data_IF_655395076890
#
_entry.id   IF_655395076890
#
_cell.length_a   1.000
_cell.length_b   1.000
_cell.length_c   1.000
_cell.angle_alpha   90.00
_cell.angle_beta   90.00
_cell.angle_gamma   90.00
#
_symmetry.space_group_name_H-M   'P 1'
#
loop_
_entity.id
_entity.type
_entity.pdbx_description
1 polymer ?
#
# COMPACT_ATOMS: atom_id res chain seq x y z
N UNK A 1 -15.85 -3.42 -9.09
CA UNK A 1 -14.88 -3.50 -9.71
C UNK A 1 -14.90 -3.07 -10.78
N UNK A 2 -13.47 -2.21 -11.43
CA UNK A 2 -13.73 -2.00 -12.60
C UNK A 2 -12.78 -2.77 -13.34
N UNK A 3 -12.03 -3.45 -13.30
CA UNK A 3 -11.04 -4.05 -13.85
C UNK A 3 -9.92 -5.28 -13.14
N UNK A 4 -8.65 -6.02 -13.44
CA UNK A 4 -8.79 -6.81 -12.91
C UNK A 4 -7.18 -7.43 -13.57
N UNK A 5 -6.42 -7.95 -12.81
CA UNK A 5 -5.14 -8.43 -13.35
C UNK A 5 -5.56 -9.59 -13.90
N UNK A 6 -4.73 -9.99 -15.09
CA UNK A 6 -4.86 -11.24 -15.76
C UNK A 6 -4.92 -12.34 -15.38
N UNK A 7 -6.15 -13.40 -14.76
CA UNK A 7 -6.04 -14.42 -14.27
C UNK A 7 -6.35 -15.67 -14.97
N UNK A 8 -4.74 -16.42 -15.75
CA UNK A 8 -5.13 -17.26 -16.81
C UNK A 8 -5.27 -18.11 -16.34
N UNK A 9 -5.18 -18.60 -15.08
CA UNK A 9 -5.84 -20.51 -14.72
C UNK A 9 -7.07 -20.16 -13.60
N UNK A 10 -7.81 -18.85 -14.14
CA UNK A 10 -9.29 -18.84 -13.33
C UNK A 10 -9.22 -18.29 -12.11
N UNK A 11 -10.17 -17.85 -11.28
CA UNK A 11 -10.39 -17.44 -10.37
C UNK A 11 -10.22 -18.29 -9.25
N UNK A 12 -9.42 -17.52 -8.40
CA UNK A 12 -9.35 -18.73 -7.15
C UNK A 12 -7.60 -19.15 -7.52
N UNK A 13 -7.12 -18.64 -8.48
CA UNK A 13 -5.53 -19.81 -8.61
C UNK A 13 -4.96 -18.77 -8.59
N UNK A 14 -3.31 -18.90 -7.87
CA UNK A 14 -2.82 -18.19 -7.61
C UNK A 14 -1.81 -17.38 -8.43
N UNK A 15 -1.60 -15.79 -8.14
CA UNK A 15 -1.19 -14.99 -9.23
C UNK A 15 -0.01 -14.33 -8.65
N UNK A 16 0.98 -14.12 -9.28
CA UNK A 16 2.23 -13.41 -9.39
C UNK A 16 1.99 -11.55 -9.45
N UNK A 17 2.28 -10.59 -8.67
CA UNK A 17 2.47 -9.67 -9.18
C UNK A 17 3.93 -8.58 -8.78
N UNK A 18 4.26 -8.38 -9.55
CA UNK A 18 5.31 -7.49 -9.46
C UNK A 18 5.59 -5.89 -8.64
N UNK A 19 5.98 -5.77 -7.98
CA UNK A 19 6.14 -3.89 -7.76
C UNK A 19 7.33 -2.98 -7.69
N UNK A 20 7.49 -2.47 -7.91
CA UNK A 20 8.46 -1.30 -7.64
C UNK A 20 8.54 0.22 -7.09
N UNK A 21 9.00 0.85 -6.47
CA UNK A 21 9.25 2.39 -6.55
C UNK A 21 9.83 2.77 -7.02
N UNK A 22 9.51 3.89 -7.68
CA UNK A 22 9.93 4.44 -9.37
C UNK A 22 10.79 5.79 -8.87
N UNK A 23 10.35 6.28 -8.06
CA UNK A 23 10.46 7.97 -7.53
C UNK A 23 10.21 7.58 -5.90
N UNK A 24 9.33 7.43 -5.27
CA UNK A 24 8.68 7.59 -4.17
C UNK A 24 9.82 7.84 -2.65
N UNK A 25 10.79 7.59 -2.96
CA UNK A 25 12.17 7.39 -1.96
C UNK A 25 12.84 8.51 -2.52
N UNK A 26 12.62 9.62 -3.10
CA UNK A 26 13.41 10.38 -3.27
C UNK A 26 13.34 12.13 -2.72
N UNK A 27 12.49 11.34 -1.62
CA UNK A 27 12.32 13.07 -0.43
C UNK A 27 11.34 13.87 -0.92
N UNK A 28 10.37 13.16 -2.18
CA UNK A 28 9.29 14.26 -2.52
C UNK A 28 7.89 14.43 -2.04
N UNK A 29 8.25 13.41 -0.80
CA UNK A 29 7.02 13.25 0.18
C UNK A 29 7.04 14.01 1.75
N UNK A 30 6.10 15.22 1.72
CA UNK A 30 6.80 15.59 2.59
C UNK A 30 5.96 15.06 3.82
N UNK A 31 6.77 15.00 5.13
CA UNK A 31 5.69 15.12 6.39
C UNK A 31 5.23 16.31 6.84
N UNK A 32 4.36 16.17 8.09
CA UNK A 32 3.76 17.74 8.31
C UNK A 32 4.73 18.39 9.44
N UNK A 33 5.55 17.83 9.32
CA UNK A 33 6.93 18.92 9.99
C UNK A 33 7.85 19.60 9.13
N UNK A 34 7.43 19.39 7.62
CA UNK A 34 8.13 19.78 6.68
C UNK A 34 9.55 19.34 5.89
N UNK A 35 9.86 18.12 6.73
CA UNK A 35 10.82 17.35 6.61
C UNK A 35 10.53 16.35 5.60
N UNK A 36 11.45 15.61 4.30
CA UNK A 36 11.30 14.17 3.73
C UNK A 36 10.07 13.38 5.00
N UNK A 37 9.35 12.55 5.07
CA UNK A 37 8.56 11.38 5.18
C UNK A 37 9.90 10.28 5.24
N UNK A 38 10.27 9.35 5.96
CA UNK A 38 11.48 8.41 6.27
C UNK A 38 11.05 7.34 4.85
N UNK A 39 12.07 6.75 4.37
CA UNK A 39 12.30 5.89 3.53
C UNK A 39 11.37 4.32 4.29
N UNK A 40 11.98 4.67 5.31
CA UNK A 40 11.25 2.93 6.53
C UNK A 40 9.82 3.23 6.47
N UNK A 41 9.41 4.45 6.79
CA UNK A 41 8.36 4.81 6.61
C UNK A 41 7.26 4.19 5.94
N UNK A 42 7.68 4.77 5.03
CA UNK A 42 6.70 4.59 3.20
C UNK A 42 7.09 3.42 2.60
N UNK A 43 8.04 2.36 3.27
CA UNK A 43 8.59 0.92 2.23
C UNK A 43 7.70 0.18 3.58
N UNK A 44 7.62 0.44 5.08
CA UNK A 44 6.88 -0.27 5.86
C UNK A 44 5.35 -0.24 5.54
N UNK A 45 4.67 0.55 5.28
CA UNK A 45 3.58 1.27 5.29
C UNK A 45 2.86 0.62 4.04
N UNK A 46 3.57 0.44 2.31
CA UNK A 46 3.33 -0.30 1.38
C UNK A 46 3.30 -2.03 1.78
N UNK A 47 4.37 -2.81 2.18
CA UNK A 47 4.74 -3.50 2.63
C UNK A 47 3.66 -4.57 3.44
N UNK A 48 3.29 -3.37 4.34
CA UNK A 48 1.97 -3.75 5.15
C UNK A 48 0.88 -4.11 4.36
N UNK A 49 0.46 -2.92 3.47
CA UNK A 49 -0.73 -2.65 2.51
C UNK A 49 -0.63 -4.08 1.98
N UNK A 50 0.47 -4.80 1.08
CA UNK A 50 0.51 -5.78 0.33
C UNK A 50 0.17 -7.11 1.32
N UNK A 51 0.44 -6.88 2.42
CA UNK A 51 0.21 -7.82 3.09
C UNK A 51 -1.14 -8.20 4.06
N UNK A 52 -1.61 -7.01 3.80
CA UNK A 52 -3.37 -7.33 4.33
C UNK A 52 -4.03 -7.77 2.57
N UNK A 53 -3.76 -7.25 1.84
CA UNK A 53 -4.58 -7.76 0.86
C UNK A 53 -4.04 -9.58 0.72
N UNK A 54 -2.65 -9.59 0.80
CA UNK A 54 -2.35 -10.94 0.45
C UNK A 54 -2.65 -11.97 1.58
N UNK A 55 -2.97 -11.53 2.80
CA UNK A 55 -3.63 -12.22 3.36
C UNK A 55 -5.13 -12.93 3.44
N UNK A 56 -5.87 -12.17 2.40
CA UNK A 56 -7.13 -12.37 1.92
C UNK A 56 -7.33 -13.10 0.50
N UNK A 57 -6.29 -13.20 -0.80
CA UNK A 57 -5.96 -12.90 -1.68
C UNK A 57 -5.29 -13.80 -2.20
N UNK A 58 -5.37 -14.56 -3.25
CA UNK A 58 -4.11 -15.63 -3.63
C UNK A 58 -3.44 -15.00 -4.69
N UNK A 59 -2.91 -13.78 -4.10
CA UNK A 59 -1.78 -13.13 -4.80
C UNK A 59 -0.32 -12.64 -4.40
N UNK A 60 0.43 -13.54 -4.90
CA UNK A 60 2.15 -12.92 -4.46
C UNK A 60 2.41 -11.79 -5.24
N UNK A 61 2.90 -10.97 -4.13
CA UNK A 61 3.58 -9.55 -4.19
C UNK A 61 5.51 -9.85 -3.84
N UNK A 62 5.71 -9.27 -5.25
CA UNK A 62 7.46 -9.39 -5.09
C UNK A 62 7.71 -8.34 -5.72
N UNK A 63 8.55 -7.68 -4.73
CA UNK A 63 9.11 -6.02 -5.18
C UNK A 63 10.55 -6.32 -5.74
N UNK A 64 10.59 -5.64 -6.74
CA UNK A 64 11.84 -5.22 -8.06
C UNK A 64 12.24 -4.62 -8.21
N UNK A 65 13.28 -4.31 -8.57
CA UNK A 65 14.18 -2.98 -8.48
C UNK A 65 13.52 -2.35 -9.51
N UNK A 66 13.24 -1.00 -9.78
CA UNK A 66 13.03 0.04 -10.67
C UNK A 66 13.73 -0.74 -11.93
N UNK A 67 13.33 -0.73 -13.25
CA UNK A 67 14.17 -0.81 -14.32
C UNK A 67 14.29 0.63 -14.89
N UNK A 68 13.72 1.83 -14.38
CA UNK A 68 14.00 2.74 -15.05
C UNK A 68 12.51 3.28 -15.57
N UNK A 69 12.62 3.91 -16.85
CA UNK A 69 11.71 4.26 -17.80
C UNK A 69 11.02 5.93 -17.31
N UNK A 70 9.57 5.86 -18.00
CA UNK A 70 8.70 7.04 -17.46
C UNK A 70 8.15 7.18 -16.45
N UNK A 71 7.76 7.94 -15.34
CA UNK A 71 7.34 8.33 -14.34
C UNK A 71 5.74 7.70 -14.22
N UNK A 72 5.45 7.33 -13.35
CA UNK A 72 3.65 7.53 -13.01
C UNK A 72 3.19 8.86 -13.32
N UNK A 73 2.36 9.06 -14.54
CA UNK A 73 1.85 10.43 -14.70
C UNK A 73 2.16 11.18 -15.89
N UNK A 74 3.21 10.25 -16.44
CA UNK A 74 3.99 11.37 -17.49
C UNK A 74 3.48 11.25 -19.15
N UNK A 75 2.26 10.02 -18.90
CA UNK A 75 1.83 10.02 -19.94
C UNK A 75 1.94 8.05 -20.13
N UNK A 76 1.11 7.60 -20.91
CA UNK A 76 1.24 6.20 -21.49
C UNK A 76 2.35 5.54 -22.06
N UNK A 77 2.76 4.08 -21.12
CA UNK A 77 4.43 3.82 -21.59
C UNK A 77 4.28 1.94 -21.79
N UNK A 78 5.04 1.82 -22.24
CA UNK A 78 5.48 0.59 -22.37
C UNK A 78 5.90 -0.35 -21.51
N UNK A 79 4.83 -1.39 -20.79
CA UNK A 79 5.58 -1.95 -19.58
C UNK A 79 6.14 -3.12 -19.51
N UNK A 80 6.48 -3.65 -21.11
CA UNK A 80 7.67 -4.38 -21.08
C UNK A 80 8.98 -4.32 -20.27
N UNK A 81 8.87 -5.09 -19.29
CA UNK A 81 10.14 -5.19 -18.71
C UNK A 81 10.62 -4.41 -17.20
N UNK A 82 9.08 -3.66 -17.17
CA UNK A 82 8.84 -3.00 -15.78
C UNK A 82 7.84 -3.80 -15.02
N UNK A 83 7.88 -3.52 -13.46
CA UNK A 83 6.73 -4.06 -12.53
C UNK A 83 5.77 -3.65 -12.78
N UNK A 84 4.82 -4.64 -12.71
CA UNK A 84 3.56 -4.59 -12.82
C UNK A 84 2.44 -3.41 -12.12
N UNK A 85 2.95 -3.28 -10.56
CA UNK A 85 2.68 -1.89 -10.05
C UNK A 85 3.84 -1.21 -9.79
N UNK A 86 3.56 -0.12 -9.85
CA UNK A 86 4.73 1.16 -9.97
C UNK A 86 4.27 2.65 -9.03
N UNK A 87 5.21 2.51 -8.05
CA UNK A 87 4.83 3.64 -6.89
C UNK A 87 5.79 4.67 -7.36
N UNK A 88 5.05 5.85 -7.21
CA UNK A 88 5.96 7.02 -7.60
C UNK A 88 4.80 8.23 -6.62
N UNK A 89 6.01 9.72 -7.27
CA UNK A 89 5.31 10.73 -6.44
C UNK A 89 5.38 11.75 -7.13
N UNK A 90 4.68 12.75 -7.23
CA UNK A 90 4.32 14.23 -8.12
C UNK A 90 4.64 14.99 -7.07
N UNK A 91 5.14 16.58 -7.49
CA UNK A 91 5.29 17.29 -6.25
C UNK A 91 3.50 18.01 -6.06
N UNK A 92 2.76 17.57 -6.89
CA UNK A 92 1.52 18.39 -6.74
C UNK A 92 -0.11 17.77 -7.76
N UNK A 93 -1.04 17.06 -7.10
CA UNK A 93 -2.13 16.60 -7.81
C UNK A 93 -3.22 17.72 -7.02
N UNK A 94 -3.85 18.11 -8.15
CA UNK A 94 -4.93 18.73 -7.67
C UNK A 94 -6.37 17.93 -6.83
N UNK A 95 -6.65 18.33 -5.96
CA UNK A 95 -7.91 17.92 -5.36
C UNK A 95 -7.48 16.48 -4.93
N UNK A 96 -6.27 15.72 -4.53
CA UNK A 96 -6.33 14.35 -4.34
C UNK A 96 -5.38 14.60 -3.44
N UNK A 97 -4.77 13.48 -2.43
CA UNK A 97 -3.76 12.38 -1.54
C UNK A 97 -2.62 11.85 -2.13
N UNK A 98 -3.50 11.10 -3.33
CA UNK A 98 -2.89 9.98 -4.20
C UNK A 98 -3.86 9.82 -5.29
N UNK A 99 -3.72 8.79 -6.18
CA UNK A 99 -4.58 8.29 -7.24
C UNK A 99 -3.82 7.17 -7.95
N UNK A 100 -4.62 6.07 -8.26
CA UNK A 100 -3.86 4.65 -8.94
C UNK A 100 -5.17 4.58 -10.31
N UNK A 101 -4.51 4.08 -11.02
CA UNK A 101 -4.58 3.12 -12.28
C UNK A 101 -5.07 1.68 -12.36
N UNK A 102 -6.51 1.78 -12.67
CA UNK A 102 -7.14 0.06 -12.52
C UNK A 102 -6.05 -0.35 -13.78
N UNK A 103 -6.02 -2.36 -13.00
CA UNK A 103 -5.50 -2.90 -14.21
C UNK A 103 -5.73 -2.78 -15.36
N UNK A 104 -5.93 -1.86 -16.24
CA UNK A 104 -6.77 -2.32 -17.51
C UNK A 104 -5.35 -2.04 -18.77
N UNK A 105 -5.68 -3.20 -19.72
CA UNK A 105 -5.26 -3.87 -21.09
C UNK A 105 -3.53 -4.01 -20.01
N UNK A 106 -3.41 -4.61 -19.36
CA UNK A 106 -2.31 -4.75 -18.94
C UNK A 106 -0.59 -4.68 -19.60
N UNK A 107 -1.17 -5.56 -20.81
CA UNK A 107 -0.49 -6.68 -21.40
C UNK A 107 0.79 -5.12 -22.56
N UNK A 108 -0.50 -3.97 -22.78
CA UNK A 108 -0.06 -2.71 -23.31
C UNK A 108 -0.08 -1.55 -22.59
N UNK A 109 -0.64 -1.67 -21.73
CA UNK A 109 -0.51 -0.45 -20.57
C UNK A 109 0.27 -0.34 -19.53
N UNK A 110 1.10 0.42 -19.82
CA UNK A 110 2.62 0.68 -18.79
C UNK A 110 1.92 1.82 -17.33
N UNK A 111 0.75 2.30 -17.51
CA UNK A 111 0.12 3.16 -16.32
C UNK A 111 -0.47 2.20 -15.81
N UNK A 112 -1.43 0.58 -16.11
CA UNK A 112 -1.83 -0.16 -15.20
C UNK A 112 -1.29 -0.63 -14.14
N UNK A 113 -2.13 0.14 -13.06
CA UNK A 113 -1.60 -0.68 -11.62
C UNK A 113 -0.94 0.59 -10.53
N UNK A 114 -0.20 1.54 -11.73
CA UNK A 114 0.41 2.76 -11.28
C UNK A 114 0.21 3.31 -10.24
N UNK A 115 0.63 3.70 -9.29
CA UNK A 115 0.10 4.42 -7.88
C UNK A 115 0.86 5.70 -7.92
N UNK A 116 0.09 6.85 -7.28
CA UNK A 116 1.32 8.14 -7.63
C UNK A 116 -0.01 8.91 -6.52
N UNK A 117 1.82 9.27 -5.32
CA UNK A 117 1.46 10.40 -4.22
C UNK A 117 1.17 11.79 -4.78
N UNK A 118 0.82 12.94 -4.02
CA UNK A 118 1.06 13.94 -3.84
C UNK A 118 1.88 14.27 -2.93
N UNK A 119 3.09 14.93 -3.49
CA UNK A 119 4.27 15.02 -2.89
C UNK A 119 3.98 16.26 -1.21
N UNK A 120 3.00 17.24 -1.33
CA UNK A 120 2.59 18.00 0.01
C UNK A 120 1.25 17.63 0.16
N UNK A 121 0.44 17.01 0.82
CA UNK A 121 -0.81 16.80 1.24
C UNK A 121 -1.85 17.90 1.24
N UNK A 122 -1.99 18.61 0.69
CA UNK A 122 -2.80 19.99 0.39
C UNK A 122 -2.01 21.00 1.56
N UNK A 123 -0.50 21.12 1.45
CA UNK A 123 0.09 21.63 2.64
C UNK A 123 0.04 21.42 4.09
N UNK A 124 -1.13 20.27 4.05
CA UNK A 124 -0.86 19.48 5.38
C UNK A 124 0.44 18.81 5.88
N UNK A 125 1.21 18.11 5.10
CA UNK A 125 2.16 16.89 4.81
C UNK A 125 1.42 15.79 5.64
N UNK A 126 2.74 14.52 5.23
CA UNK A 126 1.90 13.25 5.26
C UNK A 126 2.34 13.03 6.88
N UNK A 127 1.04 12.19 7.46
CA UNK A 127 1.91 11.41 8.75
C UNK A 127 2.02 9.83 8.45
N UNK A 128 2.49 9.14 9.83
CA UNK A 128 3.07 7.29 8.71
C UNK A 128 1.49 6.99 8.75
N UNK A 129 0.63 7.08 9.69
CA UNK A 129 -1.01 6.50 9.63
C UNK A 129 -1.49 6.91 8.52
N UNK A 130 -1.93 8.09 7.98
CA UNK A 130 -2.55 8.82 6.67
C UNK A 130 -1.50 8.03 5.83
N UNK A 131 -0.41 7.92 5.54
CA UNK A 131 0.58 7.88 4.46
C UNK A 131 0.28 6.23 4.47
N UNK A 132 0.04 5.23 5.20
CA UNK A 132 -0.54 3.69 4.91
C UNK A 132 -1.80 3.90 4.70
N UNK A 133 -2.94 4.68 5.29
CA UNK A 133 -4.54 3.94 4.69
C UNK A 133 -4.52 5.00 3.36
N UNK A 134 -3.69 6.09 2.74
CA UNK A 134 -3.57 6.10 1.50
C UNK A 134 -3.03 4.95 0.38
N UNK A 135 -2.32 4.62 1.27
CA UNK A 135 -1.29 3.43 -0.04
C UNK A 135 -2.44 1.99 -0.02
N UNK A 136 -3.27 1.59 1.38
CA UNK A 136 -4.15 0.50 1.72
C UNK A 136 -5.38 1.28 0.48
N UNK A 137 -5.34 2.30 0.31
CA UNK A 137 -6.48 2.84 -0.61
C UNK A 137 -6.26 2.29 -2.26
N UNK A 138 -5.36 3.47 -2.15
CA UNK A 138 -4.50 3.23 -3.65
C UNK A 138 -3.81 2.05 -4.37
N UNK A 139 -3.39 1.30 -3.27
CA UNK A 139 -3.48 -0.61 -3.28
C UNK A 139 -4.46 -1.35 -3.94
N UNK A 140 -5.77 -0.75 -3.62
CA UNK A 140 -7.22 -1.04 -3.55
C UNK A 140 -7.52 -1.04 -5.23
N UNK A 141 -7.72 0.36 -5.67
CA UNK A 141 -7.43 1.11 -7.19
C UNK A 141 -6.54 0.08 -7.70
N UNK A 142 -5.27 0.15 -7.40
CA UNK A 142 -4.15 -0.92 -8.75
C UNK A 142 -4.91 -2.51 -8.78
N UNK A 143 -5.25 -3.00 -7.72
CA UNK A 143 -5.98 -4.17 -7.91
C UNK A 143 -7.48 -4.03 -8.34
N UNK A 144 -8.42 -2.83 -8.85
CA UNK A 144 -9.52 -2.95 -9.58
C UNK A 144 -10.60 -2.59 -8.95
N UNK A 145 -10.64 -2.18 -7.62
CA UNK A 145 -11.57 -1.81 -6.40
C UNK A 145 -11.66 -0.59 -7.34
N UNK A 146 -13.29 -0.13 -7.13
CA UNK A 146 -13.98 1.38 -7.67
C UNK A 146 -13.85 1.67 -6.19
N UNK A 147 -14.08 3.37 -6.19
CA UNK A 147 -14.54 4.03 -4.93
C UNK A 147 -15.67 3.46 -4.37
N UNK A 148 -15.69 3.31 -2.81
CA UNK A 148 -16.98 2.76 -1.99
C UNK A 148 -17.85 3.76 -1.83
N UNK A 149 -18.78 4.24 -2.46
CA UNK A 149 -19.65 4.86 -2.64
C UNK A 149 -21.02 4.25 -1.71
N UNK A 150 -20.78 4.72 -0.60
CA UNK A 150 -22.25 4.51 0.44
C UNK A 150 -23.23 5.29 0.04
N UNK A 151 -24.06 4.86 -0.36
CA UNK A 151 -25.46 5.41 -0.63
C UNK A 151 -26.12 6.49 0.38
N UNK A 152 -25.98 6.35 1.36
CA UNK A 152 -26.15 7.12 2.27
C UNK A 152 -25.05 8.86 2.41
N UNK A 153 -23.92 9.01 1.97
CA UNK A 153 -23.25 10.22 2.10
C UNK A 153 -23.52 11.02 1.03
N UNK A 154 -24.17 12.40 1.87
CA UNK A 154 -25.04 13.20 1.58
C UNK A 154 -24.18 14.27 0.53
N UNK A 155 -24.92 14.80 -0.70
CA UNK A 155 -23.88 15.15 -2.08
C UNK A 155 -23.14 16.55 -1.51
N UNK A 156 -23.40 16.83 0.10
CA UNK A 156 -22.96 18.36 0.36
C UNK A 156 -22.22 18.16 1.65
N UNK A 157 -20.89 18.03 1.60
CA UNK A 157 -19.77 18.60 2.48
C UNK A 157 -18.68 19.57 1.23
N UNK A 158 -18.68 20.45 1.72
CA UNK A 158 -17.33 21.75 0.93
C UNK A 158 -15.95 20.39 0.55
N UNK A 159 -15.97 20.12 -0.45
CA UNK A 159 -14.69 18.83 -0.84
C UNK A 159 -13.05 19.70 -1.31
N UNK A 160 -12.80 20.96 -1.13
CA UNK A 160 -11.60 21.55 -1.15
C UNK A 160 -10.58 21.19 0.38
N UNK A 161 -11.12 20.35 1.00
CA UNK A 161 -10.29 19.77 2.11
C UNK A 161 -10.70 18.14 2.57
N UNK A 162 -10.92 17.47 1.69
CA UNK A 162 -11.37 16.12 2.45
C UNK A 162 -9.88 15.52 2.70
N UNK A 163 -9.50 15.59 3.62
CA UNK A 163 -8.75 14.39 4.77
C UNK A 163 -9.28 13.06 4.32
N UNK A 164 -8.87 12.27 3.72
CA UNK A 164 -9.22 10.71 3.86
C UNK A 164 -10.13 10.46 4.63
N UNK A 165 -11.41 10.31 5.15
CA UNK A 165 -12.29 9.59 5.40
C UNK A 165 -12.00 8.25 5.90
N UNK A 166 -11.59 7.55 4.94
CA UNK A 166 -11.56 6.17 4.88
C UNK A 166 -11.38 5.54 5.87
N UNK A 167 -11.80 3.87 5.70
CA UNK A 167 -11.19 3.52 6.96
C UNK A 167 -9.53 3.26 7.30
N UNK A 168 -9.28 3.54 8.52
CA UNK A 168 -7.70 4.13 8.70
C UNK A 168 -7.07 2.23 9.29
N UNK A 169 -7.71 1.79 9.23
CA UNK A 169 -6.81 -0.03 9.76
C UNK A 169 -8.45 -0.75 8.42
N UNK A 170 -7.76 -2.12 8.90
CA UNK A 170 -7.14 -2.92 7.48
C UNK A 170 -8.99 -3.65 6.74
N UNK A 171 -8.70 -4.07 5.62
CA UNK A 171 -10.11 -4.39 4.78
C UNK A 171 -11.27 -4.86 5.60
N UNK A 172 -12.54 -3.80 5.18
CA UNK A 172 -13.81 -4.19 5.71
C UNK A 172 -13.85 -5.57 4.92
N UNK A 173 -15.56 -6.39 5.76
CA UNK A 173 -15.62 -7.84 5.19
C UNK A 173 -16.48 -6.98 3.92
N UNK A 174 -16.40 -6.27 3.52
CA UNK A 174 -16.97 -5.74 2.03
C UNK A 174 -16.36 -5.88 1.34
N UNK A 175 -14.68 -5.15 1.81
CA UNK A 175 -14.23 -5.08 0.93
C UNK A 175 -13.20 -6.52 0.33
N UNK A 176 -13.15 -7.22 1.06
CA UNK A 176 -12.74 -8.66 0.90
C UNK A 176 -13.40 -9.04 0.37
N UNK A 177 -14.75 -9.22 0.49
CA UNK A 177 -15.97 -10.17 -0.47
C UNK A 177 -16.19 -9.48 -1.62
N UNK A 178 -15.63 -8.30 -2.07
CA UNK A 178 -15.52 -7.19 -3.30
C UNK A 178 -14.37 -7.88 -3.61
N UNK A 179 -13.45 -8.23 -3.73
CA UNK A 179 -11.52 -8.55 -4.39
C UNK A 179 -11.76 -10.06 -4.19
N UNK A 180 -12.65 -10.84 -3.08
CA UNK A 180 -12.85 -12.16 -3.34
C UNK A 180 -13.69 -12.85 -4.75
N UNK A 181 -14.53 -12.04 -4.69
CA UNK A 181 -15.44 -12.09 -5.96
C UNK A 181 -14.76 -12.49 -7.56
N UNK A 182 -13.22 -11.46 -7.53
CA UNK A 182 -13.05 -11.22 -8.74
C UNK A 182 -11.81 -12.20 -8.54
N UNK A 183 -10.66 -12.25 -7.33
CA UNK A 183 -9.86 -12.48 -7.33
C UNK A 183 -9.70 -14.65 -6.92
N UNK A 184 -11.04 -14.65 -5.94
CA UNK A 184 -11.42 -15.87 -5.15
C UNK A 184 -10.37 -15.39 -3.68
N UNK A 185 -11.15 -16.25 -2.96
CA UNK A 185 -10.46 -16.35 -1.61
C UNK A 185 -9.17 -17.11 -1.71
N UNK A 186 -7.92 -16.70 -1.17
CA UNK A 186 -6.86 -17.63 -1.01
C UNK A 186 -5.84 -16.72 -0.05
N UNK A 187 -4.71 -17.66 0.51
CA UNK A 187 -3.82 -17.04 0.81
C UNK A 187 -2.36 -16.14 -0.20
N UNK A 188 -1.92 -15.11 -0.24
CA UNK A 188 -0.61 -15.43 -1.09
C UNK A 188 0.63 -14.73 0.07
N UNK A 189 1.71 -13.79 -0.64
CA UNK A 189 3.02 -13.46 0.35
C UNK A 189 3.55 -11.91 -0.66
N UNK A 190 3.80 -11.79 0.28
CA UNK A 190 5.09 -10.45 -0.14
C UNK A 190 6.22 -10.63 0.33
N UNK A 191 7.36 -10.16 -0.97
CA UNK A 191 8.57 -10.63 -0.90
C UNK A 191 9.27 -9.60 -1.65
N UNK A 192 9.74 -8.63 -0.02
CA UNK A 192 10.21 -7.19 -0.48
C UNK A 192 12.10 -7.83 -0.71
N UNK A 193 12.83 -6.78 -1.57
CA UNK A 193 14.18 -6.98 -1.87
C UNK A 193 14.89 -6.94 -0.45
N UNK A 194 14.71 -5.90 0.06
CA UNK A 194 15.26 -6.25 1.37
C UNK A 194 14.39 -6.48 2.46
N UNK A 195 14.24 -7.30 3.10
CA UNK A 195 13.57 -8.06 4.27
C UNK A 195 13.45 -6.06 5.12
N UNK A 196 13.07 -5.95 5.97
CA UNK A 196 12.13 -4.68 6.79
C UNK A 196 12.61 -5.73 7.98
N UNK A 197 13.91 -5.57 8.77
CA UNK A 197 14.42 -5.96 10.08
C UNK A 197 13.36 -5.91 10.61
N UNK A 198 12.79 -7.22 11.31
CA UNK A 198 11.64 -7.32 12.49
C UNK A 198 12.20 -6.63 14.24
N UNK A 199 11.54 -5.88 14.39
CA UNK A 199 12.10 -5.72 15.34
C UNK A 199 12.48 -6.78 16.48
N UNK A 200 13.99 -6.97 16.55
CA UNK A 200 13.93 -8.13 16.68
C UNK A 200 13.29 -9.00 17.97
N UNK A 201 12.27 -10.09 17.75
CA UNK A 201 11.26 -10.34 18.99
C UNK A 201 11.89 -11.31 19.35
N UNK A 202 12.81 -11.67 19.71
CA UNK A 202 13.53 -12.35 20.27
C UNK A 202 14.47 -11.65 21.47
N UNK A 203 14.87 -10.31 20.96
CA UNK A 203 15.57 -9.34 21.96
C UNK A 203 14.91 -8.92 22.77
N UNK A 204 13.25 -8.52 22.35
CA UNK A 204 11.87 -8.06 23.22
C UNK A 204 11.32 -9.52 24.34
N UNK A 205 11.57 -10.31 23.53
CA UNK A 205 10.93 -11.54 24.42
C UNK A 205 12.10 -12.32 25.72
N UNK A 206 13.48 -12.08 25.21
CA UNK A 206 14.27 -12.49 26.43
C UNK A 206 14.44 -11.44 26.87
N UNK A 207 14.20 -10.07 26.84
CA UNK A 207 14.60 -9.15 27.56
C UNK A 207 13.05 -9.02 28.85
N UNK A 208 12.09 -9.06 28.19
CA UNK A 208 10.46 -9.41 29.48
C UNK A 208 10.64 -10.78 29.50
N UNK A 209 11.48 -11.98 29.26
CA UNK A 209 11.93 -12.63 30.16
C UNK A 209 12.89 -12.46 31.50
N UNK A 210 14.01 -11.94 30.86
CA UNK A 210 14.65 -11.34 31.51
C UNK A 210 13.83 -10.46 33.06
N UNK A 211 13.13 -9.68 32.39
CA UNK A 211 12.78 -9.47 33.78
C UNK A 211 11.55 -9.65 34.81
N UNK A 212 10.97 -11.03 34.09
CA UNK A 212 10.23 -11.76 35.03
C UNK A 212 10.94 -12.64 35.98
N UNK A 213 12.12 -13.20 35.44
CA UNK A 213 13.48 -13.53 36.48
C UNK A 213 14.04 -12.90 37.83
N UNK A 214 13.77 -11.89 37.02
CA UNK A 214 14.10 -10.27 38.43
C UNK A 214 13.82 -10.03 38.85
N UNK A 215 12.68 -9.92 38.71
CA UNK A 215 11.20 -9.27 39.65
C UNK A 215 10.59 -10.95 40.73
N UNK A 216 11.11 -12.01 40.50
CA UNK A 216 11.17 -13.07 41.25
C UNK A 216 11.78 -13.14 42.19
N UNK A 217 13.15 -12.63 41.95
CA UNK A 217 13.88 -12.59 43.24
C UNK A 217 13.73 -11.28 44.10
N UNK A 218 13.27 -10.74 44.42
CA UNK A 218 12.70 -9.81 44.95
C UNK A 218 11.72 -10.00 45.85
N UNK A 219 10.86 -10.84 45.70
CA UNK A 219 10.23 -11.42 46.61
C UNK A 219 10.45 -12.86 47.42
N UNK A 220 10.77 -12.58 48.31
CA UNK A 220 11.48 -13.46 49.44
C UNK A 220 10.71 -12.68 50.18
N UNK A 221 9.68 -14.10 51.10
CA UNK A 221 9.50 -13.25 52.20
C UNK A 221 9.89 -13.53 53.41
N UNK A 222 9.73 -12.65 54.53
CA UNK A 222 10.59 -12.87 55.79
C UNK A 222 9.50 -13.42 56.75
#
# INVERSE_FOLDING_TARGET
>A
MYASWPQPNGIGSDITLTYSYSNLFDGGVISTNGQSLSVDIMRSAFEQAFADYAAVLPIHFIEVADAGGPLPETGQYDPTGLADIRIGVVPYISDANAYAYFPQNTAVNGLAGDVVFNGQRFGLGWTQTIFYSVAQHELGHSLGMGHYINADESPDDTIANAAYTGPIFPLDSMMITALQNVYGAGLGSVTPLSAVPEPNTWTLLMAGLSLLILGRRERKPT
#
